data_IF_239161319126
#
_entry.id   IF_239161319126
#
_cell.length_a   1.000
_cell.length_b   1.000
_cell.length_c   1.000
_cell.angle_alpha   90.00
_cell.angle_beta   90.00
_cell.angle_gamma   90.00
#
_symmetry.space_group_name_H-M   'P 1'
#
loop_
_entity.id
_entity.type
_entity.pdbx_description
1 polymer ?
#
# COMPACT_ATOMS: atom_id res chain seq x y z
N UNK A 1 13.63 -11.63 -5.59
CA UNK A 1 14.30 -10.80 -4.01
C UNK A 1 14.06 -10.79 -2.65
N UNK A 2 15.49 -11.16 -2.11
CA UNK A 2 14.10 -10.78 -0.32
C UNK A 2 14.67 -9.03 0.27
N UNK A 3 13.94 -8.57 0.60
CA UNK A 3 14.45 -6.90 0.71
C UNK A 3 14.19 -6.91 2.43
N UNK A 4 14.87 -7.60 3.29
CA UNK A 4 14.85 -7.58 4.86
C UNK A 4 15.55 -5.96 4.86
N UNK A 5 14.48 -5.25 5.56
CA UNK A 5 14.93 -4.24 6.34
C UNK A 5 13.63 -3.38 7.56
N UNK A 6 14.06 -2.47 8.33
CA UNK A 6 13.39 -1.83 9.32
C UNK A 6 11.97 -1.51 8.87
N UNK A 7 11.57 -1.30 7.71
CA UNK A 7 10.07 -0.96 7.15
C UNK A 7 9.36 -2.33 6.63
N UNK A 8 10.02 -3.55 5.92
CA UNK A 8 9.61 -5.00 5.74
C UNK A 8 8.76 -5.28 7.15
N UNK A 9 9.82 -5.50 8.07
CA UNK A 9 9.74 -6.13 9.12
C UNK A 9 9.15 -4.72 10.18
N UNK A 10 8.82 -3.94 10.58
CA UNK A 10 7.73 -3.30 10.97
C UNK A 10 6.49 -3.14 10.34
N UNK A 11 6.09 -3.11 9.36
CA UNK A 11 5.02 -3.65 8.12
C UNK A 11 4.47 -4.53 7.80
N UNK A 12 5.14 -5.89 8.28
CA UNK A 12 5.11 -6.86 7.85
C UNK A 12 4.46 -7.30 6.37
N UNK A 13 5.78 -6.43 5.30
CA UNK A 13 5.21 -6.29 3.93
C UNK A 13 6.49 -6.96 3.11
N UNK A 14 6.71 -7.38 2.22
CA UNK A 14 7.92 -8.37 1.38
C UNK A 14 8.66 -7.31 0.76
N UNK A 15 8.08 -6.20 -0.25
CA UNK A 15 8.80 -5.53 -0.74
C UNK A 15 8.68 -3.87 0.05
N UNK A 16 9.34 -3.22 0.33
CA UNK A 16 9.17 -1.87 1.30
C UNK A 16 9.11 -0.70 0.30
N UNK A 17 7.83 -0.61 0.00
CA UNK A 17 7.18 0.17 -1.47
C UNK A 17 6.09 0.33 -0.13
N UNK A 18 5.98 1.92 -0.31
CA UNK A 18 4.21 2.64 0.43
C UNK A 18 3.49 3.08 -0.48
N UNK A 19 2.18 2.56 -1.08
CA UNK A 19 1.60 3.40 -2.21
C UNK A 19 0.93 4.59 -1.00
N UNK A 20 1.16 6.14 -1.74
CA UNK A 20 0.92 7.27 -1.50
C UNK A 20 -0.60 7.25 -1.37
N UNK A 21 -0.94 8.05 0.04
CA UNK A 21 -2.84 8.45 -0.66
C UNK A 21 -3.41 9.18 -1.45
N UNK A 22 -3.62 8.56 -2.63
CA UNK A 22 -3.37 9.48 -3.98
C UNK A 22 -4.88 10.18 -3.90
N UNK A 23 -5.78 10.90 -3.90
CA UNK A 23 -7.08 11.39 -3.94
C UNK A 23 -7.65 11.21 -4.70
N UNK A 24 -9.01 10.83 -4.85
CA UNK A 24 -10.05 10.10 -6.00
C UNK A 24 -9.36 8.61 -6.58
N UNK A 25 -8.05 8.64 -6.32
CA UNK A 25 -7.57 7.33 -7.28
C UNK A 25 -6.95 5.90 -6.32
N UNK A 26 -6.74 6.46 -5.02
CA UNK A 26 -6.66 5.03 -3.87
C UNK A 26 -7.92 4.40 -3.56
N UNK A 27 -8.50 3.80 -4.07
CA UNK A 27 -9.38 3.10 -3.99
C UNK A 27 -8.97 1.80 -3.39
N UNK A 28 -10.01 0.47 -3.09
CA UNK A 28 -9.90 -0.54 -2.83
C UNK A 28 -8.83 -1.45 -4.08
N UNK A 29 -9.31 -0.93 -5.15
CA UNK A 29 -8.86 -1.53 -5.99
C UNK A 29 -7.38 -1.43 -6.12
N UNK A 30 -6.90 -0.42 -5.91
CA UNK A 30 -5.52 0.04 -5.74
C UNK A 30 -4.66 -0.38 -4.92
N UNK A 31 -5.27 -0.36 -3.53
CA UNK A 31 -4.42 -0.42 -2.40
C UNK A 31 -4.62 -2.22 -2.20
N UNK A 32 -5.66 -2.73 -2.52
CA UNK A 32 -5.23 -4.29 -2.98
C UNK A 32 -4.25 -5.10 -3.78
N UNK A 33 -4.37 -4.26 -4.59
CA UNK A 33 -3.27 -4.85 -6.09
C UNK A 33 -1.46 -4.01 -5.52
N UNK A 34 -1.36 -3.32 -4.67
CA UNK A 34 -0.41 -3.37 -4.22
C UNK A 34 -0.03 -4.10 -3.44
N UNK A 35 -1.18 -4.54 -2.05
CA UNK A 35 -1.22 -5.56 -1.28
C UNK A 35 -0.93 -6.94 -1.26
N UNK A 36 -1.54 -7.33 -2.66
CA UNK A 36 -1.18 -8.34 -2.94
C UNK A 36 0.24 -8.41 -3.81
N UNK A 37 0.56 -7.37 -4.58
CA UNK A 37 2.25 -7.13 -4.80
C UNK A 37 3.28 -7.52 -3.72
N UNK A 38 2.58 -7.70 -2.65
CA UNK A 38 4.33 -7.21 -1.15
C UNK A 38 4.23 -6.36 -0.46
N UNK A 39 3.82 -4.91 -1.08
CA UNK A 39 3.94 -3.62 -0.30
C UNK A 39 2.64 -3.19 0.63
N UNK A 40 2.79 -2.15 1.07
CA UNK A 40 1.50 -1.18 1.99
C UNK A 40 1.07 -0.53 0.78
N UNK A 41 -0.67 -1.23 0.66
CA UNK A 41 -1.47 -0.82 0.16
C UNK A 41 -2.57 0.65 1.36
N UNK A 42 -2.59 1.75 0.76
CA UNK A 42 -3.49 2.72 1.63
C UNK A 42 -4.54 3.37 0.44
N UNK A 43 -6.00 2.53 1.28
CA UNK A 43 -6.98 3.40 0.41
C UNK A 43 -6.93 5.16 1.75
N UNK A 44 -7.38 5.69 0.64
CA UNK A 44 -7.86 6.85 0.62
C UNK A 44 -9.10 7.49 0.86
N UNK A 45 -9.48 8.09 2.13
CA UNK A 45 -10.97 8.13 2.81
C UNK A 45 -11.02 10.01 2.25
N UNK A 46 -10.21 10.69 1.94
CA UNK A 46 -10.75 12.30 2.38
C UNK A 46 -11.82 12.70 0.86
N UNK A 47 -11.88 11.52 -0.28
CA UNK A 47 -12.30 12.41 -1.80
C UNK A 47 -13.76 11.08 -1.42
N UNK A 48 -14.64 12.21 -1.67
CA UNK A 48 -16.22 11.87 -1.76
C UNK A 48 -16.56 10.18 -2.71
N UNK A 49 -17.14 9.88 -2.29
CA UNK A 49 -18.04 8.28 -2.50
C UNK A 49 -16.44 7.37 -2.71
N UNK A 50 -16.82 6.65 -1.07
CA UNK A 50 -16.21 5.68 -1.12
C UNK A 50 -16.62 4.05 -1.97
#
# INVERSE_FOLDING_TARGET
MQFRNRITDLLGIEIPVVQAPMGWIARSQLASAVSNAGGLGIIETSSGEL
#
